data_IF_558758715942
#
_entry.id   IF_558758715942
#
_cell.length_a   1.000
_cell.length_b   1.000
_cell.length_c   1.000
_cell.angle_alpha   90.00
_cell.angle_beta   90.00
_cell.angle_gamma   90.00
#
_symmetry.space_group_name_H-M   'P 1'
#
loop_
_entity.id
_entity.type
_entity.pdbx_description
1 polymer ?
#
# COMPACT_ATOMS: atom_id res chain seq x y z
N UNK A 1 18.97 4.13 -9.17
CA UNK A 1 18.99 5.22 -7.82
C UNK A 1 18.75 4.41 -6.97
N UNK A 2 19.39 4.27 -5.75
CA UNK A 2 19.34 3.62 -4.29
C UNK A 2 18.03 3.92 -3.70
N UNK A 3 17.21 2.84 -3.59
CA UNK A 3 15.98 2.87 -2.53
C UNK A 3 16.66 2.67 -1.03
N UNK A 4 15.97 4.40 -0.40
CA UNK A 4 16.40 4.29 1.27
C UNK A 4 15.78 3.25 1.85
N UNK A 5 14.25 3.34 1.99
CA UNK A 5 12.87 2.47 2.26
C UNK A 5 12.21 2.14 1.67
N UNK A 6 11.19 1.26 2.11
CA UNK A 6 9.80 0.92 1.60
C UNK A 6 8.61 1.78 2.70
N UNK A 7 7.82 2.03 2.20
CA UNK A 7 6.61 2.85 3.33
C UNK A 7 5.38 2.02 2.41
N UNK A 8 4.50 1.77 3.22
CA UNK A 8 2.95 1.48 3.18
C UNK A 8 2.21 2.66 3.31
N UNK A 9 1.11 2.69 2.37
CA UNK A 9 0.15 3.18 2.42
C UNK A 9 -1.32 2.47 2.24
N UNK A 10 -2.15 2.95 2.87
CA UNK A 10 -3.02 1.78 3.42
C UNK A 10 -4.70 3.27 2.46
N UNK A 11 -4.99 2.42 1.74
CA UNK A 11 -5.70 2.93 1.10
C UNK A 11 -7.21 2.80 0.85
N UNK A 12 -8.30 3.26 0.53
CA UNK A 12 -9.54 3.35 0.07
C UNK A 12 -9.63 3.72 -1.17
N UNK A 13 -10.14 2.83 -2.21
CA UNK A 13 -10.16 3.22 -3.61
C UNK A 13 -11.52 3.03 -3.70
N UNK A 14 -11.93 3.61 -4.78
CA UNK A 14 -12.90 3.38 -5.86
C UNK A 14 -12.90 2.96 -7.77
N UNK A 15 -13.62 2.16 -7.87
CA UNK A 15 -13.00 2.10 -9.78
C UNK A 15 -14.08 3.54 -10.08
N UNK A 16 -13.34 3.82 -11.40
CA UNK A 16 -14.11 4.72 -12.26
C UNK A 16 -14.07 4.31 -13.34
N UNK A 17 -15.01 4.56 -14.13
CA UNK A 17 -15.58 4.68 -15.75
C UNK A 17 -14.19 3.51 -16.89
N UNK A 18 -14.81 2.56 -16.73
CA UNK A 18 -13.86 1.39 -17.45
C UNK A 18 -13.01 1.19 -16.84
N UNK A 19 -12.77 0.71 -15.43
CA UNK A 19 -12.27 -0.43 -14.85
C UNK A 19 -11.77 -1.29 -15.03
N UNK A 20 -10.80 -2.18 -15.72
CA UNK A 20 -11.36 -3.53 -16.43
C UNK A 20 -11.17 -4.51 -14.87
N UNK A 21 -11.56 -4.21 -13.53
CA UNK A 21 -11.12 -4.93 -12.26
C UNK A 21 -12.99 -5.40 -12.40
N UNK A 22 -12.73 -6.83 -12.22
CA UNK A 22 -13.90 -7.03 -11.79
C UNK A 22 -14.35 -7.30 -10.37
N UNK A 23 -15.04 -6.15 -9.99
CA UNK A 23 -15.32 -5.71 -8.25
C UNK A 23 -16.52 -5.97 -7.86
N UNK A 24 -17.03 -7.30 -8.49
CA UNK A 24 -18.50 -8.12 -7.66
C UNK A 24 -19.71 -6.86 -6.97
N UNK A 25 -19.72 -5.77 -7.94
CA UNK A 25 -20.30 -5.17 -7.75
C UNK A 25 -20.16 -3.93 -6.58
N UNK A 26 -19.03 -3.93 -5.88
CA UNK A 26 -18.73 -3.15 -4.57
C UNK A 26 -18.64 -1.79 -5.20
N UNK A 27 -18.81 -0.39 -4.47
CA UNK A 27 -18.42 0.65 -4.58
C UNK A 27 -17.19 0.87 -4.25
N UNK A 28 -16.35 0.56 -3.10
CA UNK A 28 -15.09 0.74 -2.78
C UNK A 28 -14.35 -0.64 -2.48
N UNK A 29 -13.40 -0.08 -2.71
CA UNK A 29 -12.46 -1.54 -2.26
C UNK A 29 -10.52 -0.73 -0.89
N UNK A 30 -10.26 -2.28 -0.85
CA UNK A 30 -9.21 -1.56 0.66
C UNK A 30 -8.10 -2.13 -0.71
N UNK A 31 -6.65 -1.56 0.13
CA UNK A 31 -5.43 -2.05 -0.57
C UNK A 31 -4.14 -1.41 -0.01
N UNK A 32 -3.26 -2.24 0.22
CA UNK A 32 -2.28 -1.60 0.20
C UNK A 32 -1.12 -1.02 -0.67
N UNK A 33 -0.21 -0.17 -0.78
CA UNK A 33 0.52 0.73 -2.06
C UNK A 33 2.04 0.24 -0.74
N UNK A 34 2.51 -0.45 -1.60
CA UNK A 34 3.79 -0.82 -0.83
C UNK A 34 5.30 0.10 -1.95
N UNK A 35 5.56 1.53 -1.22
CA UNK A 35 6.19 2.50 -2.06
C UNK A 35 7.79 2.73 -1.63
N UNK A 36 8.45 2.39 -3.03
CA UNK A 36 9.99 2.52 -2.56
C UNK A 36 10.77 4.14 -2.65
N UNK A 37 11.12 4.40 -1.71
CA UNK A 37 11.71 5.65 -1.49
C UNK A 37 13.05 5.70 -2.01
N UNK A 38 13.39 6.77 -2.41
CA UNK A 38 14.63 7.08 -2.80
C UNK A 38 15.84 7.77 -2.21
N UNK A 39 16.89 7.52 -1.59
CA UNK A 39 17.82 8.68 -1.40
C UNK A 39 17.70 9.72 -1.71
N UNK A 40 17.47 10.27 -3.03
CA UNK A 40 17.58 11.48 -3.77
C UNK A 40 15.73 12.68 -3.14
N UNK A 41 15.07 11.68 -2.28
CA UNK A 41 13.90 12.38 -2.50
C UNK A 41 14.05 12.92 -1.24
N UNK A 42 13.41 14.22 -0.36
CA UNK A 42 14.05 15.77 0.80
C UNK A 42 13.15 14.46 1.52
N UNK A 43 13.52 14.51 2.37
CA UNK A 43 12.36 13.62 3.72
C UNK A 43 11.44 14.07 4.12
N UNK A 44 11.05 15.83 3.89
CA UNK A 44 10.19 16.61 4.43
C UNK A 44 9.21 16.70 2.97
N UNK A 45 9.12 15.97 1.70
CA UNK A 45 7.97 15.59 1.17
C UNK A 45 7.84 14.38 0.72
N UNK A 46 8.17 13.12 1.72
CA UNK A 46 7.99 11.53 1.56
C UNK A 46 6.44 11.43 1.48
N UNK A 47 5.73 11.92 2.15
CA UNK A 47 4.36 11.66 2.44
C UNK A 47 3.96 11.90 1.07
N UNK A 48 4.07 13.42 0.19
CA UNK A 48 3.16 13.82 -0.98
C UNK A 48 4.00 12.71 -1.77
N UNK A 49 5.04 12.69 -1.91
CA UNK A 49 5.87 11.68 -3.11
C UNK A 49 4.64 9.81 -2.78
N UNK A 50 4.50 9.75 -1.92
CA UNK A 50 4.13 8.51 -1.30
C UNK A 50 2.66 8.54 -2.05
N UNK A 51 1.87 9.83 -1.66
CA UNK A 51 0.31 9.94 -2.34
C UNK A 51 0.27 10.12 -3.89
N UNK A 52 1.19 10.95 -4.32
CA UNK A 52 1.74 11.00 -5.83
C UNK A 52 1.57 9.75 -6.43
N UNK A 53 2.73 9.17 -6.19
CA UNK A 53 2.80 7.96 -7.06
C UNK A 53 2.04 6.91 -6.83
N UNK A 54 1.32 6.52 -5.77
CA UNK A 54 0.36 5.56 -5.29
C UNK A 54 -0.60 6.23 -6.17
N UNK A 55 -1.25 8.01 -6.23
CA UNK A 55 -2.51 8.32 -7.45
C UNK A 55 -2.35 7.70 -9.03
N UNK A 56 -0.98 8.30 -9.11
CA UNK A 56 0.06 7.93 -10.44
C UNK A 56 -0.85 5.96 -10.96
N UNK A 57 -0.15 5.23 -9.92
CA UNK A 57 -0.19 3.71 -10.13
C UNK A 57 -1.48 3.35 -10.20
N UNK A 58 -2.99 3.74 -9.73
CA UNK A 58 -3.84 3.58 -9.35
C UNK A 58 -4.33 4.17 -10.34
N UNK A 59 -4.58 5.58 -11.01
CA UNK A 59 -4.58 5.85 -12.38
C UNK A 59 -4.85 5.43 -13.56
N UNK A 60 -3.36 4.28 -13.92
CA UNK A 60 -2.82 3.85 -14.68
C UNK A 60 -4.09 2.38 -15.06
N UNK A 61 -4.69 2.37 -13.52
CA UNK A 61 -5.47 1.30 -13.10
C UNK A 61 -7.09 1.65 -13.48
N UNK A 62 -7.50 2.82 -14.00
CA UNK A 62 -8.73 3.08 -13.62
C UNK A 62 -9.18 3.30 -12.27
N UNK A 63 -8.71 3.51 -11.29
CA UNK A 63 -9.03 3.08 -9.91
C UNK A 63 -8.66 5.09 -9.23
N UNK A 64 -9.57 5.58 -8.45
CA UNK A 64 -9.32 6.87 -7.59
C UNK A 64 -8.99 6.16 -6.02
N UNK A 65 -7.92 7.27 -5.52
CA UNK A 65 -8.14 6.91 -4.02
C UNK A 65 -8.84 7.67 -3.72
N UNK A 66 -9.99 7.38 -2.56
CA UNK A 66 -10.92 7.93 -1.86
C UNK A 66 -10.88 8.69 -0.42
N UNK A 67 -9.48 7.87 0.05
CA UNK A 67 -8.96 8.17 1.45
C UNK A 67 -7.36 7.11 1.72
N UNK A 68 -6.90 7.87 2.30
CA UNK A 68 -5.94 7.28 3.06
C UNK A 68 -5.65 7.09 4.38
N UNK A 69 -5.43 6.38 4.88
CA UNK A 69 -6.05 5.66 6.26
C UNK A 69 -4.66 5.85 7.44
N UNK A 70 -3.64 5.75 6.62
CA UNK A 70 -2.74 5.26 7.02
C UNK A 70 -1.37 5.66 6.52
N UNK A 71 -0.11 5.70 6.58
CA UNK A 71 1.07 6.19 5.88
C UNK A 71 2.15 5.31 6.53
N UNK A 72 3.40 4.57 6.74
CA UNK A 72 4.26 4.55 7.87
C UNK A 72 5.14 3.56 7.02
N UNK A 73 6.12 3.59 7.58
CA UNK A 73 7.43 2.95 7.04
C UNK A 73 7.56 1.89 7.30
N UNK A 74 8.02 0.94 6.09
CA UNK A 74 8.47 -0.81 6.48
C UNK A 74 9.19 -0.88 7.13
N UNK A 75 9.38 -1.57 8.68
CA UNK A 75 10.45 -2.28 9.16
C UNK A 75 10.12 -3.88 9.33
N UNK A 76 11.03 -4.64 8.80
CA UNK A 76 10.59 -6.17 8.70
C UNK A 76 10.45 -6.57 10.30
N UNK A 77 10.84 -6.11 11.42
CA UNK A 77 11.17 -6.48 12.46
C UNK A 77 9.55 -6.13 12.82
N UNK A 78 9.19 -5.39 12.36
CA UNK A 78 7.83 -4.19 13.07
C UNK A 78 5.70 -5.19 12.61
N UNK A 79 6.04 -5.95 11.15
CA UNK A 79 5.27 -6.09 10.71
C UNK A 79 4.74 -8.10 10.87
N UNK A 80 3.56 -8.35 11.13
CA UNK A 80 2.65 -9.47 11.47
C UNK A 80 1.58 -9.54 10.76
N UNK A 81 0.88 -10.54 10.40
CA UNK A 81 -0.65 -10.34 9.42
C UNK A 81 -1.12 -11.33 10.56
N UNK A 82 -2.11 -11.19 11.31
CA UNK A 82 -2.84 -12.26 11.46
C UNK A 82 -4.13 -12.32 10.60
N UNK A 83 -4.92 -13.45 10.37
CA UNK A 83 -6.16 -13.77 10.14
C UNK A 83 -5.60 -14.20 8.12
N UNK A 84 -6.81 -14.39 7.13
CA UNK A 84 -6.98 -14.77 5.87
C UNK A 84 -6.46 -13.40 4.82
N UNK A 85 -5.89 -12.28 5.16
CA UNK A 85 -5.64 -11.49 3.94
C UNK A 85 -5.09 -11.79 2.43
N UNK A 86 -4.36 -13.38 2.60
CA UNK A 86 -3.73 -12.88 1.45
C UNK A 86 -2.49 -12.85 1.45
N UNK A 87 -2.40 -11.69 2.08
CA UNK A 87 -0.90 -10.68 1.73
C UNK A 87 0.29 -10.50 2.60
N UNK A 88 1.05 -10.67 2.22
CA UNK A 88 2.34 -10.80 3.29
C UNK A 88 3.20 -9.62 2.84
N UNK A 89 2.96 -8.89 3.99
CA UNK A 89 3.97 -7.73 4.21
C UNK A 89 5.26 -7.19 3.53
N UNK A 90 6.21 -8.60 4.14
CA UNK A 90 7.54 -8.85 3.96
C UNK A 90 7.52 -8.95 2.51
N UNK A 91 6.76 -10.29 1.63
CA UNK A 91 6.92 -10.29 0.56
C UNK A 91 6.54 -9.40 -0.57
N UNK A 92 5.82 -8.56 -0.29
CA UNK A 92 5.21 -7.42 -0.67
C UNK A 92 6.36 -5.97 -0.82
N UNK A 93 7.15 -5.89 0.35
CA UNK A 93 7.66 -5.01 0.82
C UNK A 93 9.59 -5.62 0.15
N UNK A 94 9.89 -6.81 -0.19
CA UNK A 94 10.71 -7.15 -0.72
C UNK A 94 10.50 -7.04 -2.35
N UNK A 95 9.55 -7.33 -3.07
CA UNK A 95 8.88 -7.00 -4.65
C UNK A 95 9.18 -5.61 -4.86
N UNK A 96 8.45 -4.87 -3.69
CA UNK A 96 8.36 -3.25 -4.34
C UNK A 96 9.73 -2.81 -4.40
N UNK A 97 10.58 -3.21 -3.29
CA UNK A 97 12.34 -2.87 -3.18
C UNK A 97 13.33 -3.80 -4.78
N UNK A 98 13.10 -4.91 -4.89
CA UNK A 98 13.65 -5.84 -5.89
C UNK A 98 13.13 -5.11 -7.50
N UNK A 99 12.27 -4.85 -7.46
CA UNK A 99 11.20 -4.61 -9.09
C UNK A 99 11.49 -2.96 -8.96
N UNK A 100 11.85 -1.76 -7.85
CA UNK A 100 12.19 -0.61 -8.00
C UNK A 100 10.69 0.04 -8.17
N UNK A 101 9.74 -0.43 -8.21
CA UNK A 101 8.26 0.27 -8.78
C UNK A 101 7.04 -0.35 -7.44
N UNK A 102 6.10 0.75 -7.60
CA UNK A 102 5.14 0.34 -6.24
C UNK A 102 4.05 -0.98 -6.69
N UNK A 103 4.01 -1.74 -5.50
CA UNK A 103 3.42 -2.95 -5.82
C UNK A 103 2.13 -2.80 -4.62
N UNK A 104 1.01 -2.63 -5.46
CA UNK A 104 -0.18 -3.12 -4.28
C UNK A 104 -0.38 -4.83 -4.07
N UNK A 105 -1.19 -4.57 -2.59
CA UNK A 105 -1.77 -5.82 -2.45
C UNK A 105 -2.94 -5.53 -3.44
N UNK A 106 -3.20 -7.36 -3.09
CA UNK A 106 -4.87 -7.73 -3.86
C UNK A 106 -5.52 -6.32 -3.45
N UNK A 107 -6.55 -6.20 -4.19
CA UNK A 107 -7.72 -5.18 -3.74
C UNK A 107 -8.99 -6.05 -3.18
N UNK A 108 -9.40 -5.20 -1.81
CA UNK A 108 -10.71 -6.17 -1.54
C UNK A 108 -11.76 -5.82 -0.96
N UNK A 109 -12.59 -5.64 -1.01
CA UNK A 109 -13.93 -5.62 -0.58
C UNK A 109 -13.78 -5.00 1.27
N UNK A 110 -15.26 -4.13 1.35
CA UNK A 110 -15.02 -3.63 3.06
C UNK A 110 -14.99 -5.31 3.86
N UNK A 111 -15.77 -6.23 3.78
CA UNK A 111 -16.08 -7.49 4.26
C UNK A 111 -15.05 -7.63 4.43
N UNK A 112 -13.91 -8.38 3.44
CA UNK A 112 -12.81 -8.56 3.80
C UNK A 112 -11.54 -7.98 4.67
N UNK A 113 -11.91 -6.63 4.46
CA UNK A 113 -11.19 -5.44 5.18
C UNK A 113 -11.53 -5.56 6.92
N UNK A 114 -12.48 -5.73 6.97
CA UNK A 114 -13.44 -6.00 8.23
C UNK A 114 -12.35 -7.25 8.74
N UNK A 115 -11.95 -8.14 8.07
CA UNK A 115 -11.58 -9.81 8.60
C UNK A 115 -10.25 -9.08 8.86
N UNK A 116 -9.99 -7.90 8.19
CA UNK A 116 -7.82 -8.21 7.67
C UNK A 116 -7.61 -7.57 8.99
N UNK A 117 -6.34 -8.55 9.72
CA UNK A 117 -5.66 -8.09 10.84
C UNK A 117 -4.45 -7.37 10.75
N UNK A 118 -4.04 -6.66 10.29
CA UNK A 118 -2.17 -6.07 10.70
C UNK A 118 -2.31 -5.55 12.21
N UNK A 119 -1.47 -5.98 12.38
CA UNK A 119 -0.10 -6.11 13.91
C UNK A 119 0.86 -5.35 13.43
N UNK A 120 0.76 -4.54 13.43
CA UNK A 120 2.11 -3.33 13.68
C UNK A 120 2.75 -3.22 14.92
N UNK A 121 3.62 -4.03 15.31
CA UNK A 121 4.16 -3.06 16.57
C UNK A 121 5.36 -2.06 16.64
N UNK A 122 5.34 -1.46 16.87
CA UNK A 122 5.97 -0.58 17.67
C UNK A 122 6.82 -1.21 18.68
N UNK A 123 8.04 -2.12 18.35
CA UNK A 123 9.21 -2.54 18.82
C UNK A 123 10.17 -1.13 19.18
N UNK A 124 9.87 -0.45 20.34
CA UNK A 124 11.15 0.74 20.42
C UNK A 124 12.28 -0.49 21.19
N UNK A 125 12.86 -0.13 20.40
CA UNK A 125 14.54 -0.44 20.75
C UNK A 125 14.96 0.84 21.44
N UNK A 126 15.52 0.71 22.35
CA UNK A 126 15.95 1.21 23.38
C UNK A 126 16.96 2.70 22.54
#
# INVERSE_FOLDING_TARGET
MKIDSIWIAFIKIRPLPNCDFDFDGGDFFFCEAYVPIYQSERPQHIFEEIIRKSKEKLQDKNLEIVDIFMITRFDQSQWEVEGNSGNNPHELAKLAKESNNIVFSGFRSEEIEEETKYIHRIINMD
#
